data_IF_099852249854
#
_entry.id   IF_099852249854
#
_cell.length_a   1.000
_cell.length_b   1.000
_cell.length_c   1.000
_cell.angle_alpha   90.00
_cell.angle_beta   90.00
_cell.angle_gamma   90.00
#
_symmetry.space_group_name_H-M   'P 1'
#
loop_
_entity.id
_entity.type
_entity.pdbx_description
1 polymer ?
#
# COMPACT_ATOMS: atom_id res chain seq x y z
N UNK A 1 15.03 64.49 25.48
CA UNK A 1 13.75 63.69 24.81
C UNK A 1 14.57 62.20 24.95
N UNK A 2 14.85 61.01 25.18
CA UNK A 2 14.92 60.06 25.02
C UNK A 2 14.12 59.05 25.01
N UNK A 3 14.16 58.43 23.63
CA UNK A 3 13.55 57.50 23.34
C UNK A 3 13.74 56.19 23.62
N UNK A 4 12.84 55.48 24.22
CA UNK A 4 12.70 53.86 24.50
C UNK A 4 12.62 53.33 23.28
N UNK A 5 13.09 52.32 22.86
CA UNK A 5 12.65 51.42 21.99
C UNK A 5 12.96 50.26 22.75
N UNK A 6 11.67 50.12 22.79
CA UNK A 6 11.11 48.30 23.16
C UNK A 6 10.81 47.22 21.94
N UNK A 7 12.15 46.69 22.41
CA UNK A 7 12.12 45.26 21.36
C UNK A 7 11.44 43.94 21.83
N UNK A 8 10.23 44.14 21.40
CA UNK A 8 9.26 42.91 21.39
C UNK A 8 9.86 41.55 20.80
N UNK A 9 10.07 40.63 21.56
CA UNK A 9 10.76 39.35 21.07
C UNK A 9 9.64 38.70 21.25
N UNK A 10 8.94 38.48 19.63
CA UNK A 10 8.02 37.13 19.25
C UNK A 10 8.56 35.92 19.26
N UNK A 11 8.66 35.25 20.20
CA UNK A 11 9.42 33.76 20.52
C UNK A 11 7.58 33.15 20.08
N UNK A 12 8.08 32.72 18.73
CA UNK A 12 7.16 31.76 18.18
C UNK A 12 7.51 30.27 18.41
N UNK A 13 6.49 29.83 19.30
CA UNK A 13 6.53 28.49 19.79
C UNK A 13 6.21 27.61 18.84
N UNK A 14 7.11 26.89 18.07
CA UNK A 14 6.80 25.97 17.26
C UNK A 14 6.08 25.07 17.74
N UNK A 15 4.94 24.34 17.54
CA UNK A 15 4.10 23.37 18.28
C UNK A 15 5.01 22.14 17.48
N UNK A 16 5.82 21.59 18.14
CA UNK A 16 6.21 20.33 17.53
C UNK A 16 5.14 19.40 18.03
N UNK A 17 4.87 19.52 16.81
CA UNK A 17 3.83 18.18 16.28
C UNK A 17 4.23 16.69 17.01
N UNK A 18 4.15 15.73 17.99
CA UNK A 18 4.55 14.98 18.32
C UNK A 18 4.29 14.29 17.14
N UNK A 19 5.17 13.42 16.50
CA UNK A 19 5.04 12.17 15.61
C UNK A 19 3.54 11.63 15.67
N UNK A 20 2.01 12.14 15.13
CA UNK A 20 0.95 11.19 15.31
C UNK A 20 0.88 9.75 14.84
N UNK A 21 2.06 9.30 15.06
CA UNK A 21 2.63 7.92 14.46
C UNK A 21 2.43 6.52 15.71
N UNK A 22 3.04 7.60 17.24
CA UNK A 22 3.20 6.59 18.09
C UNK A 22 1.90 6.25 18.56
N UNK A 23 0.56 6.20 18.46
CA UNK A 23 -0.40 5.80 19.01
C UNK A 23 -0.76 4.84 17.84
N UNK A 24 -0.89 5.21 16.78
CA UNK A 24 -1.20 4.15 15.43
C UNK A 24 -0.19 3.07 15.74
N UNK A 25 1.18 2.99 16.03
CA UNK A 25 2.62 2.50 16.06
C UNK A 25 1.59 1.31 17.32
N UNK A 26 1.31 1.97 18.28
CA UNK A 26 0.92 0.66 19.22
C UNK A 26 -0.19 -0.04 19.23
N UNK A 27 -1.33 0.57 18.56
CA UNK A 27 -2.57 -0.53 17.81
C UNK A 27 -1.47 -1.50 17.08
N UNK A 28 -0.79 -0.91 15.63
CA UNK A 28 -0.02 -1.84 14.73
C UNK A 28 0.36 -3.19 15.80
N UNK A 29 1.15 -2.76 16.71
CA UNK A 29 2.12 -3.50 17.56
C UNK A 29 0.89 -4.86 18.72
N UNK A 30 -0.16 -4.53 19.19
CA UNK A 30 -1.29 -5.18 19.25
C UNK A 30 -1.39 -6.14 18.05
N UNK A 31 -1.91 -5.15 16.89
CA UNK A 31 -2.93 -6.07 16.12
C UNK A 31 -1.44 -7.20 15.20
N UNK A 32 -0.02 -6.93 15.12
CA UNK A 32 0.70 -7.75 14.70
C UNK A 32 0.64 -9.09 16.35
N UNK A 33 1.00 -9.10 17.07
CA UNK A 33 0.48 -10.17 18.20
C UNK A 33 -1.02 -10.69 18.31
N UNK A 34 -1.91 -10.33 17.71
CA UNK A 34 -3.53 -10.62 17.89
C UNK A 34 -3.68 -12.68 17.47
N UNK A 35 -4.43 -12.93 18.14
CA UNK A 35 -4.30 -14.60 17.67
C UNK A 35 -5.17 -15.03 16.56
N UNK A 36 -6.02 -14.20 15.69
CA UNK A 36 -5.93 -14.28 14.27
C UNK A 36 -5.11 -14.23 13.20
N UNK A 37 -3.83 -14.16 13.55
CA UNK A 37 -2.44 -14.21 13.00
C UNK A 37 -1.81 -15.21 12.95
N UNK A 38 -1.61 -16.18 12.01
CA UNK A 38 -0.62 -17.72 12.38
C UNK A 38 0.73 -17.67 12.35
N UNK A 39 1.26 -18.14 12.90
CA UNK A 39 2.62 -18.54 13.09
C UNK A 39 2.85 -17.49 12.20
N UNK A 40 2.93 -18.49 10.49
CA UNK A 40 3.08 -18.19 9.34
C UNK A 40 3.26 -17.00 9.16
N UNK A 41 2.05 -15.98 8.85
CA UNK A 41 2.17 -14.80 9.06
C UNK A 41 3.16 -13.89 10.01
N UNK A 42 3.30 -13.96 10.69
CA UNK A 42 4.11 -13.76 12.24
C UNK A 42 5.34 -13.51 11.48
N UNK A 43 5.57 -14.78 11.24
CA UNK A 43 7.17 -14.91 10.99
C UNK A 43 7.54 -14.14 9.57
N UNK A 44 6.65 -13.63 8.56
CA UNK A 44 6.48 -12.97 7.32
C UNK A 44 6.69 -11.35 7.99
N UNK A 45 6.56 -11.04 9.14
CA UNK A 45 6.87 -9.77 9.76
C UNK A 45 8.29 -8.89 9.34
N UNK A 46 9.19 -10.06 9.44
CA UNK A 46 10.82 -9.70 8.82
C UNK A 46 10.78 -9.23 7.97
N UNK A 47 10.35 -10.02 7.01
CA UNK A 47 10.12 -9.49 5.87
C UNK A 47 9.61 -8.15 5.19
N UNK A 48 8.60 -8.11 5.92
CA UNK A 48 7.25 -7.15 5.16
C UNK A 48 7.81 -5.99 6.41
N UNK A 49 8.25 -5.46 7.07
CA UNK A 49 8.18 -4.82 8.08
C UNK A 49 6.95 -3.83 8.29
N UNK A 50 5.78 -4.22 8.79
CA UNK A 50 4.44 -3.47 8.78
C UNK A 50 4.69 -1.94 9.04
N UNK A 51 5.23 -2.37 10.53
CA UNK A 51 5.46 -0.84 10.99
C UNK A 51 6.09 0.23 10.29
N UNK A 52 7.51 -0.16 9.74
CA UNK A 52 8.59 0.72 9.30
C UNK A 52 7.69 0.78 7.68
N UNK A 53 7.25 0.41 7.48
CA UNK A 53 6.55 0.41 6.05
C UNK A 53 4.89 1.54 6.19
N UNK A 54 4.17 1.62 6.99
CA UNK A 54 3.34 2.13 6.98
C UNK A 54 3.49 3.74 7.85
N UNK A 55 4.79 3.57 8.44
CA UNK A 55 5.54 4.55 9.19
C UNK A 55 5.58 5.73 7.74
N UNK A 56 6.34 5.26 6.97
CA UNK A 56 7.20 5.61 5.96
C UNK A 56 6.25 6.39 4.84
N UNK A 57 4.79 5.57 4.60
CA UNK A 57 3.66 6.10 3.88
C UNK A 57 2.91 7.23 4.70
N UNK A 58 3.31 6.98 5.58
CA UNK A 58 2.44 8.36 6.91
C UNK A 58 0.83 7.59 7.25
N UNK A 59 0.72 6.53 7.26
CA UNK A 59 -0.74 6.05 7.27
C UNK A 59 -0.73 6.28 8.91
N UNK A 60 -1.67 6.58 9.24
CA UNK A 60 -2.88 6.56 10.41
C UNK A 60 -3.65 6.23 11.15
N UNK A 61 -4.31 5.50 11.82
CA UNK A 61 -5.22 5.41 12.61
C UNK A 61 -6.85 6.39 12.51
N UNK A 62 -6.75 7.34 12.21
CA UNK A 62 -7.99 7.80 11.79
C UNK A 62 -8.53 8.69 10.58
N UNK A 63 -7.66 7.39 9.53
CA UNK A 63 -7.47 7.96 7.45
C UNK A 63 -8.64 6.55 7.43
N UNK A 64 -9.23 6.99 6.56
CA UNK A 64 -10.05 6.30 5.32
C UNK A 64 -9.04 5.78 4.44
N UNK A 65 -8.93 4.47 4.32
CA UNK A 65 -8.46 3.82 3.52
C UNK A 65 -8.72 2.75 2.30
N UNK A 66 -8.08 2.72 1.28
CA UNK A 66 -8.43 1.47 0.42
C UNK A 66 -7.48 0.77 0.17
N UNK A 67 -7.53 -0.32 0.56
CA UNK A 67 -6.42 -1.60 0.15
C UNK A 67 -6.89 -2.51 -0.97
N UNK A 68 -6.00 -2.46 -2.28
CA UNK A 68 -6.14 -2.87 -3.52
C UNK A 68 -5.96 -4.50 -3.67
N UNK A 69 -6.77 -5.37 -3.73
CA UNK A 69 -6.44 -7.01 -3.97
C UNK A 69 -5.71 -7.40 -2.80
N UNK A 70 -6.70 -7.27 -1.93
CA UNK A 70 -6.36 -7.65 -0.08
C UNK A 70 -5.77 -9.23 -0.27
N UNK A 71 -5.94 -9.84 -1.17
CA UNK A 71 -5.46 -11.07 -1.12
C UNK A 71 -6.16 -12.43 0.15
N UNK A 72 -5.50 -12.68 0.82
CA UNK A 72 -6.10 -13.53 2.16
C UNK A 72 -5.94 -12.71 3.42
N UNK A 73 -5.81 -11.34 3.07
CA UNK A 73 -6.01 -10.17 4.51
C UNK A 73 -4.84 -10.18 5.44
N UNK A 74 -3.61 -10.61 4.50
CA UNK A 74 -2.54 -10.42 6.02
C UNK A 74 -2.43 -9.07 6.04
N UNK A 75 -2.46 -8.08 5.25
CA UNK A 75 -2.42 -6.35 5.80
C UNK A 75 -3.73 -6.14 6.12
N UNK A 76 -5.03 -6.68 5.91
CA UNK A 76 -5.94 -6.52 6.40
C UNK A 76 -6.64 -6.73 8.51
N UNK A 77 -5.51 -8.03 8.10
CA UNK A 77 -5.65 -8.13 10.22
C UNK A 77 -4.33 -6.95 10.55
N UNK A 78 -3.84 -6.52 10.19
CA UNK A 78 -3.05 -5.08 10.88
C UNK A 78 -3.99 -4.07 10.91
N UNK A 79 -4.07 -3.18 9.82
CA UNK A 79 -5.11 -2.45 9.15
C UNK A 79 -6.44 -1.92 9.79
N UNK A 80 -7.40 -3.40 9.95
CA UNK A 80 -9.15 -2.76 9.93
C UNK A 80 -8.85 -2.67 11.52
N UNK A 81 -7.97 -3.17 12.39
CA UNK A 81 -8.35 -3.34 13.73
C UNK A 81 -7.41 -1.71 14.30
N UNK A 82 -6.58 -1.20 13.57
CA UNK A 82 -5.64 0.03 13.97
C UNK A 82 -6.86 1.09 13.30
N UNK A 83 -7.78 1.05 12.23
CA UNK A 83 -8.69 2.17 12.28
C UNK A 83 -10.26 2.10 12.66
N UNK A 84 -10.42 0.78 13.30
CA UNK A 84 -12.06 0.48 14.07
C UNK A 84 -12.58 1.21 14.67
N UNK A 85 -11.57 2.47 15.48
CA UNK A 85 -12.03 3.32 16.40
C UNK A 85 -12.58 4.69 15.45
N UNK A 86 -11.80 5.13 14.60
CA UNK A 86 -11.14 6.63 14.09
C UNK A 86 -11.59 6.89 12.80
N UNK A 87 -11.37 5.45 12.23
CA UNK A 87 -11.10 5.82 10.42
C UNK A 87 -11.95 4.66 10.02
N UNK A 88 -11.78 4.51 8.47
CA UNK A 88 -12.64 3.58 7.53
C UNK A 88 -11.42 2.73 6.87
N UNK A 89 -11.97 1.50 6.90
CA UNK A 89 -11.40 0.44 5.80
C UNK A 89 -12.35 -0.37 4.92
N UNK A 90 -11.54 -0.18 3.83
CA UNK A 90 -12.17 -0.81 2.18
C UNK A 90 -11.34 -1.70 1.59
N UNK A 91 -11.69 -2.51 1.09
CA UNK A 91 -10.87 -3.86 0.37
C UNK A 91 -11.76 -3.75 -1.19
N UNK A 92 -11.07 -3.69 -2.44
CA UNK A 92 -11.06 -3.68 -3.42
C UNK A 92 -10.54 -4.49 -4.50
N UNK A 93 -11.09 -4.51 -5.32
CA UNK A 93 -10.78 -5.49 -6.39
C UNK A 93 -10.13 -7.37 -6.00
N UNK A 94 -10.49 -8.61 -6.52
CA UNK A 94 -10.86 -9.75 -6.11
C UNK A 94 -10.37 -10.03 -4.53
N UNK A 95 -11.14 -9.67 -4.03
CA UNK A 95 -11.59 -9.28 -2.42
C UNK A 95 -12.66 -10.84 -1.90
N UNK A 96 -12.56 -11.83 -2.50
CA UNK A 96 -13.62 -13.12 -2.44
C UNK A 96 -12.59 -13.93 -1.31
N UNK A 97 -11.14 -13.93 -1.07
CA UNK A 97 -10.49 -14.45 -0.67
C UNK A 97 -10.45 -14.02 1.21
N UNK A 98 -10.31 -12.46 1.01
CA UNK A 98 -10.50 -12.24 2.10
C UNK A 98 -12.00 -11.82 2.86
N UNK A 99 -12.83 -11.57 2.54
CA UNK A 99 -13.97 -12.01 2.59
C UNK A 99 -14.58 -12.75 2.87
N UNK A 100 -14.01 -14.39 2.31
CA UNK A 100 -14.53 -15.36 3.05
C UNK A 100 -13.35 -15.31 4.14
N UNK A 101 -12.49 -15.46 4.77
CA UNK A 101 -11.90 -15.56 5.69
C UNK A 101 -11.90 -14.58 7.03
N UNK A 102 -12.42 -12.68 6.67
CA UNK A 102 -12.60 -12.06 7.69
C UNK A 102 -13.53 -11.37 7.89
N UNK A 103 -14.68 -11.27 7.30
CA UNK A 103 -15.67 -10.87 7.16
C UNK A 103 -16.47 -11.34 8.29
N UNK A 104 -16.50 -13.02 9.25
CA UNK A 104 -17.49 -13.04 9.92
C UNK A 104 -16.40 -13.46 11.44
N UNK A 105 -15.05 -12.81 11.00
CA UNK A 105 -14.63 -12.64 12.14
C UNK A 105 -14.63 -11.62 13.27
N UNK A 106 -14.03 -11.63 14.31
CA UNK A 106 -14.89 -10.73 15.36
C UNK A 106 -13.82 -9.26 15.27
N UNK A 107 -14.10 -8.27 15.00
CA UNK A 107 -13.53 -6.82 15.23
C UNK A 107 -13.11 -6.75 13.36
N UNK A 108 -13.68 -7.48 12.59
CA UNK A 108 -13.79 -6.94 11.42
C UNK A 108 -14.93 -6.98 10.54
N UNK A 109 -16.19 -7.00 11.32
CA UNK A 109 -17.69 -6.58 10.85
C UNK A 109 -17.50 -5.19 9.64
N UNK A 110 -17.19 -4.16 10.71
CA UNK A 110 -16.62 -2.64 9.71
C UNK A 110 -16.33 -3.22 8.26
N UNK A 111 -15.36 -3.95 7.98
CA UNK A 111 -14.62 -3.79 6.90
C UNK A 111 -15.32 -4.14 5.64
N UNK A 112 -15.42 -2.85 5.05
CA UNK A 112 -16.18 -2.56 4.00
C UNK A 112 -15.33 -3.43 2.61
N UNK A 113 -16.41 -4.07 1.64
CA UNK A 113 -15.67 -4.23 0.55
C UNK A 113 -16.82 -3.42 -0.85
N UNK A 114 -15.83 -3.03 -1.38
CA UNK A 114 -16.14 -1.89 -2.56
C UNK A 114 -16.11 -2.23 -3.78
N UNK A 115 -16.47 -1.89 -4.98
CA UNK A 115 -15.89 -2.14 -6.48
C UNK A 115 -16.18 -3.50 -6.55
N UNK A 116 -17.22 -3.66 -6.41
CA UNK A 116 -17.78 -5.06 -6.24
C UNK A 116 -17.82 -6.31 -7.79
N UNK A 117 -18.36 -4.67 -9.08
CA UNK A 117 -18.35 -5.13 -9.81
C UNK A 117 -17.27 -5.54 -10.80
N UNK A 118 -16.28 -5.13 -10.65
CA UNK A 118 -14.64 -4.60 -10.92
C UNK A 118 -14.64 -6.78 -11.73
N UNK A 119 -13.99 -6.72 -12.61
CA UNK A 119 -13.68 -7.75 -13.33
C UNK A 119 -11.89 -7.88 -13.14
N UNK A 120 -11.59 -9.18 -12.50
CA UNK A 120 -10.36 -9.25 -12.71
C UNK A 120 -10.05 -10.51 -12.86
N UNK A 121 -9.56 -10.70 -14.26
CA UNK A 121 -9.54 -12.16 -15.12
C UNK A 121 -8.12 -11.96 -15.87
N UNK A 122 -7.75 -13.21 -16.66
CA UNK A 122 -6.93 -13.42 -17.39
C UNK A 122 -7.84 -13.86 -18.67
N UNK A 123 -7.15 -13.01 -19.88
CA UNK A 123 -7.35 -13.27 -21.24
C UNK A 123 -6.99 -14.89 -21.62
N UNK A 124 -7.10 -15.67 -22.38
CA UNK A 124 -6.74 -16.86 -23.00
C UNK A 124 -5.36 -16.44 -23.49
N UNK A 125 -4.58 -17.48 -22.64
CA UNK A 125 -3.15 -17.56 -23.47
C UNK A 125 -2.31 -16.05 -22.66
N UNK A 126 -3.06 -15.35 -22.15
CA UNK A 126 -2.34 -14.20 -20.92
C UNK A 126 -1.66 -14.80 -19.98
N UNK A 127 -0.17 -13.83 -19.89
CA UNK A 127 0.52 -14.04 -18.56
C UNK A 127 -0.17 -13.41 -17.54
N UNK A 128 -0.51 -12.06 -17.83
CA UNK A 128 -1.37 -10.72 -17.04
C UNK A 128 -2.52 -10.87 -16.66
N UNK A 129 -3.25 -10.18 -15.86
CA UNK A 129 -4.62 -9.93 -15.53
C UNK A 129 -4.95 -8.72 -16.18
N UNK A 130 -6.46 -8.52 -16.70
CA UNK A 130 -6.72 -7.77 -16.89
C UNK A 130 -8.14 -7.17 -15.81
N UNK A 131 -7.93 -6.16 -15.34
CA UNK A 131 -8.92 -5.28 -14.68
C UNK A 131 -9.81 -4.28 -15.70
N UNK A 132 -11.01 -4.54 -15.65
CA UNK A 132 -12.16 -3.84 -15.99
C UNK A 132 -12.85 -2.91 -14.51
N UNK A 133 -12.88 -1.66 -14.65
CA UNK A 133 -13.52 -1.40 -13.63
C UNK A 133 -14.23 -0.06 -13.91
N UNK A 134 -15.37 0.63 -13.19
CA UNK A 134 -15.54 2.00 -13.14
C UNK A 134 -15.09 2.75 -12.13
N UNK A 135 -14.35 2.27 -11.42
CA UNK A 135 -13.54 2.89 -10.41
C UNK A 135 -13.77 2.06 -8.92
N UNK A 136 -13.59 2.98 -7.71
CA UNK A 136 -13.71 2.15 -6.66
C UNK A 136 -14.81 2.56 -5.68
N UNK A 137 -15.83 3.08 -6.05
CA UNK A 137 -17.00 3.75 -5.92
C UNK A 137 -17.06 4.41 -4.35
N UNK A 138 -15.88 5.05 -4.15
CA UNK A 138 -15.60 5.87 -2.91
C UNK A 138 -14.93 6.85 -3.25
N UNK A 139 -14.89 8.06 -2.49
CA UNK A 139 -14.40 9.13 -2.64
C UNK A 139 -13.76 10.08 -1.09
N UNK A 140 -12.47 10.79 -1.58
CA UNK A 140 -12.33 11.71 -0.08
C UNK A 140 -11.39 10.25 0.55
N UNK A 141 -11.05 9.94 0.07
CA UNK A 141 -9.96 8.67 0.59
C UNK A 141 -8.15 9.16 1.08
N UNK A 142 -8.40 9.28 1.84
CA UNK A 142 -6.48 9.19 2.66
C UNK A 142 -5.40 8.79 2.06
N UNK A 143 -5.93 7.33 1.55
CA UNK A 143 -4.92 6.49 1.48
C UNK A 143 -5.13 5.09 0.57
N UNK A 144 -4.83 4.75 -0.55
CA UNK A 144 -5.08 3.79 -1.17
C UNK A 144 -3.68 3.07 -1.29
N UNK A 145 -3.62 1.82 -0.70
CA UNK A 145 -2.22 0.90 -0.64
C UNK A 145 -2.25 -0.35 -1.66
N UNK A 146 -1.57 -0.77 -2.15
CA UNK A 146 -1.02 -2.18 -3.01
C UNK A 146 0.30 -2.70 -2.26
N UNK A 147 0.15 -4.08 -2.47
CA UNK A 147 1.14 -4.73 -1.93
C UNK A 147 1.21 -6.15 -2.50
N UNK A 148 2.61 -5.73 -4.05
CA UNK A 148 3.05 -7.39 -4.13
C UNK A 148 1.78 -7.56 -5.32
N UNK A 149 0.97 -6.50 -5.85
CA UNK A 149 0.17 -6.92 -6.87
C UNK A 149 0.27 -6.00 -8.32
N UNK A 150 0.86 -5.28 -8.10
CA UNK A 150 1.06 -4.39 -9.31
C UNK A 150 1.62 -5.07 -10.94
N UNK A 151 2.85 -5.85 -10.27
CA UNK A 151 3.25 -6.46 -11.35
C UNK A 151 2.48 -7.80 -11.74
N UNK A 152 1.19 -7.92 -11.36
CA UNK A 152 0.14 -8.86 -12.00
C UNK A 152 -0.45 -8.76 -13.13
N UNK A 153 -0.33 -7.47 -12.78
CA UNK A 153 -1.20 -6.65 -14.32
C UNK A 153 -0.66 -6.45 -15.45
N UNK A 154 -1.37 -6.76 -16.81
CA UNK A 154 -1.08 -6.05 -17.75
C UNK A 154 -0.84 -4.26 -17.74
N UNK A 155 -0.24 -3.68 -18.79
CA UNK A 155 0.02 -2.36 -18.70
C UNK A 155 -1.60 -1.61 -18.88
N UNK A 156 -2.87 -1.98 -19.52
CA UNK A 156 -3.78 -1.56 -19.57
C UNK A 156 -5.11 -2.09 -17.87
N UNK A 157 -4.30 -2.79 -17.69
CA UNK A 157 -4.64 -3.05 -15.68
C UNK A 157 -4.24 -2.31 -14.94
N UNK A 158 -2.96 -2.14 -15.12
CA UNK A 158 -2.08 -1.10 -14.29
C UNK A 158 -2.74 0.18 -14.70
N UNK A 159 -3.27 1.04 -15.67
CA UNK A 159 -3.72 2.19 -15.64
C UNK A 159 -5.05 2.07 -15.36
N UNK A 160 -6.06 1.41 -15.46
CA UNK A 160 -7.32 1.17 -14.73
C UNK A 160 -7.28 1.40 -13.37
N UNK A 161 -6.02 0.46 -12.40
CA UNK A 161 -5.92 0.65 -11.06
C UNK A 161 -5.11 1.81 -10.33
N UNK A 162 -4.71 2.29 -11.64
CA UNK A 162 -3.88 4.14 -11.09
C UNK A 162 -4.67 4.98 -10.96
N UNK A 163 -5.46 4.79 -12.17
CA UNK A 163 -6.65 6.06 -12.28
C UNK A 163 -7.78 5.73 -11.40
N UNK A 164 -8.12 4.59 -10.72
CA UNK A 164 -9.52 4.33 -9.81
C UNK A 164 -8.55 4.78 -8.58
N UNK A 165 -7.49 4.70 -8.24
CA UNK A 165 -7.05 5.33 -7.13
C UNK A 165 -6.85 6.49 -7.25
N UNK A 166 -6.64 7.37 -7.99
CA UNK A 166 -6.27 8.47 -8.54
C UNK A 166 -8.07 9.26 -8.13
N UNK A 167 -8.70 8.84 -8.71
CA UNK A 167 -9.50 9.29 -8.78
C UNK A 167 -10.78 9.19 -7.52
N UNK A 168 -10.33 8.18 -6.61
CA UNK A 168 -10.77 8.26 -4.92
C UNK A 168 -10.00 8.72 -4.11
N UNK A 169 -8.79 8.96 -4.54
CA UNK A 169 -8.22 10.16 -3.41
C UNK A 169 -8.46 11.41 -2.95
N UNK A 170 -8.43 11.69 -1.76
CA UNK A 170 -8.34 13.29 -1.97
C UNK A 170 -7.31 14.03 -2.61
N UNK A 171 -7.49 15.12 -2.72
CA UNK A 171 -6.23 16.60 -2.68
C UNK A 171 -5.08 16.33 -1.60
N UNK A 172 -4.00 15.85 -1.96
CA UNK A 172 -2.88 15.64 -1.13
C UNK A 172 -3.01 13.77 -0.55
N UNK A 173 -3.93 13.26 -0.90
CA UNK A 173 -4.16 12.05 -0.51
C UNK A 173 -2.34 11.05 -0.98
N UNK A 174 -2.34 10.04 -0.45
CA UNK A 174 -1.23 8.95 -0.89
C UNK A 174 -1.52 7.76 -1.26
N UNK A 175 -0.69 7.43 -2.68
CA UNK A 175 -1.11 6.14 -2.84
C UNK A 175 0.12 5.24 -2.79
N UNK A 176 -0.13 4.60 -2.14
CA UNK A 176 1.38 3.60 -1.22
C UNK A 176 1.92 2.16 -2.06
N UNK A 177 2.50 2.31 -3.02
CA UNK A 177 3.04 0.61 -3.79
C UNK A 177 4.21 0.24 -3.16
N UNK A 178 4.09 -1.65 -2.76
CA UNK A 178 5.37 -2.15 -2.83
C UNK A 178 4.71 -3.05 -3.98
N UNK A 179 6.10 -3.73 -4.52
CA UNK A 179 6.26 -4.65 -5.57
C UNK A 179 7.24 -5.21 -5.66
N UNK A 180 7.97 -6.15 -6.34
CA UNK A 180 9.02 -6.72 -6.36
C UNK A 180 9.86 -6.47 -7.94
N UNK A 181 10.94 -6.19 -7.37
CA UNK A 181 11.72 -5.42 -8.34
C UNK A 181 11.99 -6.14 -9.39
N UNK A 182 11.89 -6.04 -10.57
CA UNK A 182 13.03 -6.25 -12.00
C UNK A 182 14.05 -5.14 -12.19
N UNK A 183 14.55 -5.38 -12.81
CA UNK A 183 16.04 -4.74 -13.33
C UNK A 183 15.42 -3.92 -14.48
N UNK A 184 16.05 -2.46 -14.31
CA UNK A 184 15.45 -1.73 -14.92
C UNK A 184 15.70 -1.91 -16.74
N UNK A 185 14.74 -1.88 -17.30
CA UNK A 185 14.54 -2.20 -18.60
C UNK A 185 14.83 -3.45 -19.42
N UNK A 186 14.86 -4.49 -18.17
CA UNK A 186 14.75 -5.65 -18.38
C UNK A 186 13.77 -6.38 -18.65
N UNK A 187 13.51 -6.85 -19.90
CA UNK A 187 12.13 -7.88 -20.81
C UNK A 187 11.45 -8.38 -19.66
N UNK A 188 10.05 -8.28 -20.32
CA UNK A 188 9.35 -9.46 -19.19
C UNK A 188 9.63 -11.12 -19.94
N UNK A 189 9.83 -12.21 -19.28
CA UNK A 189 10.20 -13.26 -19.48
C UNK A 189 9.42 -14.05 -18.43
N UNK A 190 9.72 -15.91 -18.53
CA UNK A 190 9.05 -16.17 -17.86
C UNK A 190 10.19 -17.00 -16.66
N UNK A 191 11.35 -16.38 -16.70
CA UNK A 191 12.05 -16.90 -15.50
C UNK A 191 12.16 -15.45 -14.47
N UNK A 192 11.60 -14.25 -14.98
CA UNK A 192 11.54 -13.14 -14.14
C UNK A 192 10.40 -12.68 -14.24
N UNK A 193 9.46 -13.46 -14.19
CA UNK A 193 8.00 -13.57 -14.01
C UNK A 193 7.70 -13.11 -12.50
N UNK A 194 6.36 -12.12 -12.83
CA UNK A 194 5.83 -11.61 -11.22
C UNK A 194 6.94 -10.42 -10.60
N UNK A 195 7.92 -9.94 -11.38
CA UNK A 195 8.89 -8.34 -11.33
C UNK A 195 8.24 -7.38 -11.83
N UNK A 196 8.39 -6.23 -11.48
CA UNK A 196 8.36 -5.16 -12.56
C UNK A 196 9.32 -3.98 -11.82
N UNK A 197 9.58 -3.63 -13.26
CA UNK A 197 10.88 -2.43 -13.47
C UNK A 197 10.06 -1.06 -12.78
N UNK A 198 10.52 -0.48 -11.39
CA UNK A 198 10.14 0.40 -10.55
C UNK A 198 10.48 1.96 -11.76
N UNK A 199 11.02 2.07 -12.50
CA UNK A 199 11.54 3.12 -13.35
C UNK A 199 9.61 3.47 -14.09
N UNK A 200 9.77 2.23 -15.06
CA UNK A 200 8.02 2.10 -15.01
C UNK A 200 7.06 2.18 -14.27
N UNK A 201 6.81 1.77 -13.39
CA UNK A 201 6.07 1.89 -12.33
C UNK A 201 5.45 3.35 -11.78
N UNK A 202 7.15 3.85 -11.71
CA UNK A 202 6.66 5.77 -11.67
C UNK A 202 5.84 6.19 -12.59
N UNK A 203 7.20 5.72 -13.82
CA UNK A 203 6.03 6.82 -14.81
C UNK A 203 4.36 6.90 -15.63
N UNK A 204 3.95 4.93 -15.48
CA UNK A 204 3.13 4.59 -15.22
C UNK A 204 1.78 5.23 -14.07
N UNK A 205 1.93 5.59 -13.17
CA UNK A 205 1.25 6.36 -11.72
C UNK A 205 1.33 7.76 -11.78
N UNK A 206 2.41 8.48 -12.27
CA UNK A 206 2.54 9.94 -12.55
C UNK A 206 1.61 10.08 -14.05
N UNK A 207 1.48 9.21 -14.97
CA UNK A 207 0.91 9.58 -16.19
C UNK A 207 -0.50 9.26 -15.59
N UNK A 208 -1.24 8.74 -14.69
CA UNK A 208 -2.53 8.91 -13.91
C UNK A 208 -2.47 9.85 -13.15
N UNK A 209 -1.51 11.20 -13.45
CA UNK A 209 -1.64 12.42 -12.84
C UNK A 209 -1.13 12.87 -10.72
N UNK A 210 -0.91 11.39 -10.64
CA UNK A 210 -0.40 11.29 -9.27
C UNK A 210 1.65 12.04 -9.55
N UNK A 211 1.75 12.48 -8.19
CA UNK A 211 3.37 13.28 -8.03
C UNK A 211 3.76 11.81 -7.41
N UNK A 212 5.14 11.83 -7.98
CA UNK A 212 5.99 10.70 -7.16
C UNK A 212 6.67 11.66 -5.96
N UNK A 213 6.56 11.48 -4.50
CA UNK A 213 7.21 11.88 -3.34
C UNK A 213 8.71 11.27 -2.91
N UNK A 214 8.28 9.50 -2.50
CA UNK A 214 9.62 9.29 -2.42
C UNK A 214 9.90 7.78 -2.55
N UNK A 215 11.08 7.12 -2.42
CA UNK A 215 10.80 5.69 -2.33
C UNK A 215 11.90 4.92 -0.53
N UNK A 216 11.89 4.17 -0.56
CA UNK A 216 12.11 3.70 0.73
C UNK A 216 13.07 2.19 0.38
N UNK A 217 14.05 1.98 0.93
CA UNK A 217 14.96 0.97 0.68
C UNK A 217 14.84 -0.58 1.99
N UNK A 218 13.97 -0.30 2.87
CA UNK A 218 13.11 -1.30 3.86
C UNK A 218 13.02 -2.55 3.07
N UNK A 219 12.72 -2.84 2.06
CA UNK A 219 12.48 -4.03 1.06
C UNK A 219 13.65 -4.43 0.28
N UNK A 220 14.96 -3.55 0.45
CA UNK A 220 16.15 -4.23 -0.69
C UNK A 220 16.49 -5.61 0.13
N UNK A 221 16.97 -6.03 -0.74
CA UNK A 221 17.43 -7.67 -0.64
C UNK A 221 18.52 -7.75 -1.63
N UNK A 222 19.57 -7.34 -1.08
CA UNK A 222 21.25 -7.23 -1.90
C UNK A 222 21.33 -9.10 -2.76
N UNK A 223 21.09 -10.03 -1.86
CA UNK A 223 20.95 -11.16 -2.30
C UNK A 223 19.72 -11.71 -3.35
N UNK A 224 19.31 -11.34 -3.56
CA UNK A 224 18.06 -11.26 -5.03
C UNK A 224 18.88 -11.00 -5.72
N UNK A 225 18.91 -11.50 -6.73
CA UNK A 225 19.93 -11.64 -8.46
C UNK A 225 18.77 -11.08 -9.45
N UNK A 226 17.46 -10.95 -9.00
CA UNK A 226 16.39 -10.35 -9.54
C UNK A 226 15.47 -11.56 -10.86
N UNK A 227 16.71 -12.27 -10.82
CA UNK A 227 16.75 -13.25 -12.24
C UNK A 227 15.50 -14.16 -12.39
N UNK A 228 15.35 -15.01 -10.96
CA UNK A 228 14.12 -15.54 -10.91
C UNK A 228 12.73 -15.28 -10.40
N UNK A 229 11.38 -16.18 -10.93
CA UNK A 229 10.06 -15.62 -10.39
C UNK A 229 10.30 -15.66 -8.77
N UNK A 230 9.21 -14.74 -8.69
CA UNK A 230 9.30 -14.78 -6.85
C UNK A 230 8.50 -15.82 -6.31
N UNK A 231 7.87 -17.01 -7.09
CA UNK A 231 7.59 -18.03 -6.38
C UNK A 231 8.46 -19.36 -6.27
N UNK A 232 9.69 -18.99 -7.05
CA UNK A 232 10.63 -20.31 -6.60
C UNK A 232 11.12 -20.07 -5.44
N UNK A 233 11.64 -21.46 -4.87
CA UNK A 233 11.40 -21.69 -3.69
C UNK A 233 13.03 -21.31 -3.08
N UNK A 234 13.99 -20.77 -4.31
CA UNK A 234 14.94 -20.21 -3.82
C UNK A 234 14.97 -18.76 -3.49
N UNK A 235 13.63 -18.37 -3.64
CA UNK A 235 13.89 -16.57 -3.46
C UNK A 235 12.82 -16.73 -2.55
N UNK A 236 11.85 -17.53 -3.08
CA UNK A 236 10.40 -17.62 -2.06
C UNK A 236 10.37 -16.73 -0.91
N UNK A 237 10.12 -15.05 -0.66
CA UNK A 237 10.05 -14.83 0.98
C UNK A 237 10.95 -13.91 1.27
N UNK A 238 11.97 -14.02 0.39
CA UNK A 238 13.77 -12.88 0.56
C UNK A 238 13.74 -12.39 -0.93
N UNK A 239 12.56 -12.18 -1.64
CA UNK A 239 12.83 -11.25 -2.90
C UNK A 239 13.13 -9.72 -2.51
N UNK A 240 13.53 -9.26 -3.25
CA UNK A 240 14.13 -7.78 -3.82
C UNK A 240 12.67 -7.04 -3.86
N UNK A 241 12.05 -5.77 -3.07
CA UNK A 241 10.55 -5.15 -3.88
C UNK A 241 11.31 -3.63 -3.55
N UNK A 242 10.72 -2.92 -4.16
CA UNK A 242 10.64 -1.31 -4.23
C UNK A 242 9.59 -0.99 -2.94
N UNK A 243 9.79 0.40 -2.50
CA UNK A 243 8.77 0.63 -1.78
C UNK A 243 8.60 1.82 -2.27
N UNK A 244 7.45 2.92 -2.95
CA UNK A 244 6.89 3.87 -3.89
C UNK A 244 6.31 4.52 -3.31
N UNK A 245 6.17 5.89 -2.67
CA UNK A 245 5.09 6.65 -2.44
C UNK A 245 5.08 8.00 -3.40
N UNK A 246 3.53 7.89 -3.49
CA UNK A 246 3.09 9.11 -4.61
C UNK A 246 2.27 9.85 -3.80
N UNK A 247 1.74 11.12 -4.10
CA UNK A 247 0.69 12.27 -3.71
C UNK A 247 -0.29 12.20 -4.66
N UNK A 248 -1.71 12.44 -4.73
CA UNK A 248 -2.51 13.07 -5.27
C UNK A 248 -2.31 14.83 -5.21
N UNK A 249 -1.81 15.35 -6.37
CA UNK A 249 -1.68 16.75 -6.35
C UNK A 249 -2.87 17.99 -5.47
#
# INVERSE_FOLDING_TARGET
>A
MKYFLSLLLIVSTGLVFADDFDATEAKLKAAMEADIRTDAEKDRDRNRRPIQTLKFFGFRDDMKIVVLLPGGGWYTKLLVPVVAENGEYYAAFGTGRVSKNLMTEPGFEDMQVIATDAKVYRKEGARSYTLETEGLGVTDVDMVLTFRNYHNFGAEGREAMNKAAFDALKSGGVYAVVDHTRRHMEQDNPENRRRIDPVLAIHEIEAAGFKFVDFSDLHFRADDELRYEVGRKTVTGNTDRWTLKFVKP
#
